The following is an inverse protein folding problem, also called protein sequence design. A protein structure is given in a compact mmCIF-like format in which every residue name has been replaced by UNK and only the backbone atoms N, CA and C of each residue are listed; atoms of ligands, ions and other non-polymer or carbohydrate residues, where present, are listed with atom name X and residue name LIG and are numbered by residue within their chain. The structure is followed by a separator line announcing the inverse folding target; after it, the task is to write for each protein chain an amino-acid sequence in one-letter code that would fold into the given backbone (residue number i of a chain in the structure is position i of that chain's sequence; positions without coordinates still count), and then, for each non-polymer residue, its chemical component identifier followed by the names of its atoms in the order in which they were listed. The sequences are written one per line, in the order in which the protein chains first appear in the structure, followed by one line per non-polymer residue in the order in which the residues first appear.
data_IF_718354341997
#
_entry.id   IF_718354341997
#
_cell.length_a   1.000
_cell.length_b   1.000
_cell.length_c   1.000
_cell.angle_alpha   90.00
_cell.angle_beta   90.00
_cell.angle_gamma   90.00
#
_symmetry.space_group_name_H-M   'P 1'
#
loop_
_entity.id
_entity.type
_entity.pdbx_description
1 polymer ?
#
# COMPACT_ATOMS: atom_id res chain seq x y z
N UNK A 1 3.80 12.08 4.04
CA UNK A 1 4.78 10.97 3.79
C UNK A 1 5.28 10.96 2.26
N UNK A 2 5.89 10.60 2.20
CA UNK A 2 6.37 10.51 0.21
C UNK A 2 7.17 9.13 0.15
N UNK A 3 6.09 8.45 -0.33
CA UNK A 3 5.47 6.93 -0.73
C UNK A 3 6.18 6.14 -2.70
N UNK A 4 6.34 4.81 -2.27
CA UNK A 4 6.53 4.03 -3.35
C UNK A 4 5.64 3.10 -3.83
N UNK A 5 4.81 3.33 -5.06
CA UNK A 5 3.64 2.68 -5.42
C UNK A 5 4.03 1.70 -6.97
N UNK A 6 4.09 0.24 -6.60
CA UNK A 6 4.57 -0.71 -7.95
C UNK A 6 3.42 -1.22 -7.95
N UNK A 7 2.93 -1.95 -9.24
CA UNK A 7 2.64 -3.34 -9.59
C UNK A 7 3.85 -3.93 -9.74
N UNK A 8 3.41 -5.36 -9.18
CA UNK A 8 4.51 -6.20 -8.68
C UNK A 8 3.93 -7.63 -9.27
N UNK A 9 4.79 -8.28 -9.56
CA UNK A 9 5.20 -9.93 -9.61
C UNK A 9 3.94 -10.06 -11.52
N UNK A 10 3.84 -11.37 -11.77
CA UNK A 10 2.76 -11.44 -12.61
C UNK A 10 1.33 -11.19 -12.40
N UNK A 11 1.10 -11.14 -11.27
CA UNK A 11 -0.57 -10.43 -10.86
C UNK A 11 -0.44 -9.06 -10.37
N UNK A 12 0.65 -8.53 -11.21
CA UNK A 12 0.23 -7.07 -11.28
C UNK A 12 -0.13 -6.34 -9.47
N UNK A 13 0.25 -6.82 -8.39
CA UNK A 13 -0.22 -7.02 -6.72
C UNK A 13 0.19 -5.26 -6.99
N UNK A 14 -0.51 -4.63 -6.15
CA UNK A 14 -0.04 -3.53 -5.97
C UNK A 14 0.56 -3.16 -4.42
N UNK A 15 1.68 -2.87 -4.33
CA UNK A 15 2.91 -2.89 -3.60
C UNK A 15 3.29 -0.91 -3.15
N UNK A 16 2.42 -0.67 -1.50
CA UNK A 16 2.72 0.35 -1.24
C UNK A 16 4.34 0.12 -0.44
N UNK A 17 5.61 0.82 -0.91
CA UNK A 17 6.51 0.18 -0.62
C UNK A 17 7.32 1.44 0.68
N UNK A 18 7.59 0.76 1.64
CA UNK A 18 7.88 1.48 3.00
C UNK A 18 9.04 2.10 2.52
N UNK A 19 9.72 2.98 2.25
CA UNK A 19 11.15 3.63 1.42
C UNK A 19 10.83 5.41 2.03
N UNK A 20 11.33 5.10 3.24
CA UNK A 20 11.03 6.87 3.54
C UNK A 20 11.75 7.79 2.88
N UNK A 21 11.07 9.51 2.07
CA UNK A 21 11.81 9.92 1.47
C UNK A 21 11.95 10.02 -0.01
N UNK A 22 11.43 8.75 -0.28
CA UNK A 22 11.67 8.42 -1.72
C UNK A 22 10.23 8.45 -2.28
N UNK A 23 9.60 8.56 -3.57
CA UNK A 23 8.61 8.14 -4.57
C UNK A 23 7.37 9.74 -4.50
N UNK A 24 6.74 9.19 -4.79
CA UNK A 24 5.24 10.32 -4.67
C UNK A 24 4.31 10.99 -3.70
N UNK A 25 3.73 11.73 -3.15
CA UNK A 25 2.52 11.58 -2.31
C UNK A 25 1.40 10.69 -3.18
N UNK A 26 1.13 9.77 -2.05
CA UNK A 26 0.25 8.51 -2.51
C UNK A 26 -1.50 9.13 -1.87
N UNK A 27 -2.12 9.10 -3.24
CA UNK A 27 -3.63 9.36 -2.85
C UNK A 27 -4.30 7.71 -2.68
N UNK A 28 -4.93 8.34 -1.60
CA UNK A 28 -5.75 6.63 -1.50
C UNK A 28 -6.97 7.34 -0.25
N UNK A 29 -7.85 6.15 0.18
CA UNK A 29 -9.16 6.94 1.24
C UNK A 29 -8.21 6.50 3.18
N UNK A 30 -9.51 7.51 3.34
CA UNK A 30 -9.44 6.74 4.74
C UNK A 30 -10.37 6.18 5.53
N UNK A 31 -10.54 5.36 6.12
CA UNK A 31 -11.38 4.50 7.01
C UNK A 31 -11.78 4.58 8.44
N UNK A 32 -12.69 4.70 9.06
CA UNK A 32 -13.08 4.64 10.32
C UNK A 32 -13.32 2.89 10.47
N UNK A 33 -12.76 1.88 10.91
CA UNK A 33 -12.86 0.47 11.13
C UNK A 33 -12.93 0.25 12.59
N UNK A 34 -13.31 -0.86 12.95
CA UNK A 34 -13.49 -1.41 14.64
C UNK A 34 -12.52 -2.23 14.38
N UNK A 35 -11.92 -2.25 15.94
CA UNK A 35 -11.04 -3.29 15.85
C UNK A 35 -10.90 -4.73 15.07
N UNK A 36 -12.23 -5.33 15.16
CA UNK A 36 -12.79 -6.51 14.39
C UNK A 36 -12.12 -6.10 13.13
N UNK A 37 -12.69 -5.94 12.25
CA UNK A 37 -12.32 -5.55 11.05
C UNK A 37 -10.79 -5.08 10.92
N UNK A 38 -10.08 -3.99 11.43
CA UNK A 38 -8.55 -4.18 11.49
C UNK A 38 -7.60 -5.11 11.40
N UNK A 39 -8.44 -6.29 12.29
CA UNK A 39 -7.54 -7.78 12.85
C UNK A 39 -8.39 -8.49 11.75
N UNK A 40 -9.16 -8.41 10.81
CA UNK A 40 -9.56 -9.27 9.86
C UNK A 40 -8.19 -8.51 8.48
N UNK A 41 -8.28 -7.20 8.10
CA UNK A 41 -7.03 -6.92 7.59
C UNK A 41 -5.54 -6.93 7.40
N UNK A 42 -5.62 -6.89 9.22
CA UNK A 42 -4.11 -7.43 9.50
C UNK A 42 -3.55 -9.49 9.11
N UNK A 43 -4.88 -10.05 8.83
CA UNK A 43 -5.21 -11.61 9.04
C UNK A 43 -5.07 -11.79 7.14
N UNK A 44 -5.82 -10.67 6.10
CA UNK A 44 -5.48 -10.36 5.17
C UNK A 44 -4.53 -10.36 4.20
N UNK A 45 -3.78 -9.29 5.30
CA UNK A 45 -2.17 -8.63 4.64
C UNK A 45 -1.35 -10.19 5.40
N UNK A 46 -1.45 -10.77 6.02
CA UNK A 46 -0.29 -11.64 6.47
C UNK A 46 0.46 -10.53 7.24
N UNK A 47 0.00 -9.94 8.08
CA UNK A 47 1.24 -9.10 8.61
C UNK A 47 2.21 -9.84 9.81
N UNK A 48 1.92 -11.00 10.06
CA UNK A 48 2.83 -12.02 11.17
C UNK A 48 3.74 -12.91 10.12
N UNK A 49 3.41 -12.94 8.87
CA UNK A 49 4.44 -13.90 8.13
C UNK A 49 5.67 -12.71 7.34
N UNK A 50 6.66 -13.87 7.18
CA UNK A 50 7.51 -13.47 6.87
C UNK A 50 7.54 -12.36 5.31
N UNK A 51 7.17 -13.02 4.70
CA UNK A 51 6.22 -12.51 3.42
C UNK A 51 4.86 -11.61 3.15
N UNK A 52 4.56 -11.58 4.24
CA UNK A 52 3.09 -10.51 4.33
C UNK A 52 3.81 -9.01 4.21
N UNK A 53 2.59 -8.28 4.28
CA UNK A 53 2.75 -6.54 4.25
C UNK A 53 3.13 -6.16 6.37
N UNK A 54 3.42 -5.03 6.44
CA UNK A 54 3.59 -4.07 7.93
C UNK A 54 2.78 -3.35 7.80
N UNK A 55 2.03 -3.79 9.03
CA UNK A 55 0.80 -2.48 9.41
C UNK A 55 1.95 -1.10 9.63
N UNK A 56 1.96 0.11 9.61
CA UNK A 56 2.79 1.19 9.90
C UNK A 56 1.20 2.20 10.01
N UNK A 57 2.13 3.13 11.11
CA UNK A 57 1.13 4.26 11.35
C UNK A 57 1.90 5.40 10.60
N UNK A 58 0.90 6.02 9.85
CA UNK A 58 1.64 7.13 8.69
C UNK A 58 0.74 8.34 8.92
N UNK A 59 1.19 9.55 8.97
CA UNK A 59 0.90 10.71 9.24
C UNK A 59 -0.03 11.24 7.08
N UNK A 60 -1.31 11.37 7.09
CA UNK A 60 -2.30 11.64 5.67
C UNK A 60 -2.91 13.13 6.29
N UNK A 61 -3.10 13.71 4.80
CA UNK A 61 -3.37 15.08 4.49
C UNK A 61 -4.40 15.10 3.65
N UNK A 62 -5.44 15.00 4.42
CA UNK A 62 -7.06 15.07 4.14
C UNK A 62 -7.32 15.82 3.10
N UNK A 63 -7.57 15.81 1.65
CA UNK A 63 -7.63 16.87 0.74
C UNK A 63 -8.81 17.76 0.99
N UNK A 64 -9.80 17.35 1.51
CA UNK A 64 -11.40 17.95 1.02
C UNK A 64 -11.16 19.13 2.55
N UNK A 65 -10.74 18.08 3.97
CA UNK A 65 -10.70 19.23 5.05
C UNK A 65 -9.00 20.10 5.25
N UNK A 66 -8.13 19.36 4.47
CA UNK A 66 -7.05 19.89 5.01
C UNK A 66 -6.47 20.08 6.17
N UNK A 67 -6.33 18.88 7.16
CA UNK A 67 -6.52 18.03 8.28
C UNK A 67 -5.73 17.53 8.31
N UNK A 68 -4.32 17.08 8.73
CA UNK A 68 -3.30 16.02 9.56
C UNK A 68 -3.59 14.97 9.90
N UNK A 69 -4.41 13.66 9.53
CA UNK A 69 -4.93 12.37 10.59
C UNK A 69 -3.73 11.42 10.33
N UNK A 70 -3.61 10.51 11.81
CA UNK A 70 -2.98 9.25 11.73
C UNK A 70 -3.43 8.36 11.30
N UNK A 71 -3.20 7.63 10.35
CA UNK A 71 -3.81 6.44 9.76
C UNK A 71 -3.18 5.07 9.70
N UNK A 72 -3.55 3.43 10.25
CA UNK A 72 -2.97 2.51 9.29
C UNK A 72 -2.65 2.49 8.30
N UNK A 73 -1.67 2.14 7.53
CA UNK A 73 -1.53 1.57 6.32
C UNK A 73 -0.39 0.31 5.98
N UNK A 74 -0.47 -0.54 5.10
CA UNK A 74 -0.23 -2.06 4.42
C UNK A 74 0.63 -1.28 3.90
N UNK A 75 1.94 -1.73 4.07
CA UNK A 75 3.49 -1.56 3.16
C UNK A 75 4.55 -2.98 3.30
N UNK A 76 5.06 -3.02 2.01
CA UNK A 76 6.07 -4.06 1.93
C UNK A 76 7.53 -3.35 1.89
N UNK A 77 8.30 -3.43 3.11
CA UNK A 77 9.93 -3.07 2.91
C UNK A 77 10.30 -3.01 1.78
N UNK A 78 11.20 -2.18 1.63
CA UNK A 78 12.49 -2.27 -0.04
C UNK A 78 12.85 -3.54 0.62
N UNK A 79 13.92 -3.98 1.39
CA UNK A 79 14.44 -5.65 1.17
C UNK A 79 13.76 -6.52 0.52
N UNK A 80 11.98 -6.46 0.18
CA UNK A 80 10.93 -7.61 -0.18
C UNK A 80 11.22 -6.86 -1.86
N UNK A 81 11.70 -5.72 -2.50
CA UNK A 81 11.36 -5.42 -3.85
C UNK A 81 12.55 -5.94 -4.52
N UNK A 82 12.10 -6.53 -5.58
CA UNK A 82 13.66 -7.17 -6.05
C UNK A 82 12.82 -6.30 -7.53
N UNK A 83 13.79 -5.71 -8.77
CA UNK A 83 13.59 -5.02 -9.37
C UNK A 83 13.42 -5.85 -10.75
N UNK A 84 13.36 -6.93 -10.98
CA UNK A 84 12.91 -7.98 -11.88
C UNK A 84 11.65 -7.93 -11.64
N UNK A 85 11.00 -7.65 -10.65
CA UNK A 85 9.30 -8.13 -10.29
C UNK A 85 8.81 -6.79 -10.68
N UNK A 86 9.47 -5.81 -10.61
CA UNK A 86 8.46 -4.62 -10.87
C UNK A 86 7.97 -4.02 -12.21
N UNK A 87 6.42 -4.43 -12.67
CA UNK A 87 5.28 -4.29 -13.69
C UNK A 87 5.38 -3.23 -14.08
N UNK A 88 5.03 -2.17 -13.26
CA UNK A 88 4.79 -0.55 -13.21
C UNK A 88 5.14 -0.14 -11.96
N UNK A 89 5.77 0.98 -12.33
CA UNK A 89 5.52 2.22 -11.18
C UNK A 89 4.78 3.46 -11.35
N UNK A 90 3.78 3.69 -10.02
CA UNK A 90 2.73 4.32 -9.98
C UNK A 90 3.49 5.82 -9.72
N UNK A 91 2.89 6.88 -10.24
CA UNK A 91 2.68 8.33 -9.85
C UNK A 91 1.73 8.42 -9.04
N UNK A 92 2.00 8.25 -7.56
CA UNK A 92 0.94 8.88 -6.44
C UNK A 92 -0.45 8.37 -6.72
N UNK A 93 -0.98 7.20 -7.56
CA UNK A 93 -2.48 6.60 -7.69
C UNK A 93 -2.69 5.31 -8.46
N UNK A 94 -3.30 4.55 -7.43
CA UNK A 94 -4.04 2.90 -7.82
C UNK A 94 -5.19 3.30 -8.53
N UNK A 95 -5.52 3.85 -10.11
CA UNK A 95 -6.54 3.68 -10.42
C UNK A 95 -7.60 2.57 -11.00
N UNK A 96 -8.62 2.77 -11.30
CA UNK A 96 -9.30 1.35 -11.88
C UNK A 96 -8.50 0.79 -13.12
N UNK A 97 -7.75 1.25 -14.19
CA UNK A 97 -6.82 0.84 -15.07
C UNK A 97 -6.24 -0.03 -14.31
N UNK A 98 -5.62 0.21 -13.43
CA UNK A 98 -4.55 -0.46 -13.25
C UNK A 98 -5.36 -2.01 -12.25
N UNK A 99 -5.93 -1.84 -11.74
CA UNK A 99 -6.86 -2.90 -10.81
C UNK A 99 -7.20 -3.78 -12.24
N UNK A 100 -7.33 -3.46 -13.32
CA UNK A 100 -7.79 -4.36 -14.68
C UNK A 100 -6.36 -5.47 -14.56
N UNK A 101 -5.48 -4.93 -14.75
CA UNK A 101 -4.12 -5.69 -14.72
C UNK A 101 -4.21 -6.66 -13.59
N UNK A 102 -5.11 -6.66 -12.33
CA UNK A 102 -4.74 -7.36 -10.74
C UNK A 102 -5.10 -9.14 -11.50
N UNK A 103 -4.83 -10.09 -11.05
CA UNK A 103 -4.99 -11.19 -10.79
C UNK A 103 -4.77 -11.66 -9.93
N UNK A 104 -6.34 -12.74 -9.36
CA UNK A 104 -6.33 -13.31 -7.87
C UNK A 104 -5.22 -14.64 -7.38
N UNK A 105 -5.08 -14.86 -6.61
CA UNK A 105 -4.17 -16.07 -6.20
C UNK A 105 -5.63 -17.30 -6.29
N UNK A 106 -5.42 -17.94 -7.90
CA UNK A 106 -5.98 -19.37 -8.11
C UNK A 106 -5.45 -20.29 -7.14
#
# INVERSE_FOLDING_TARGET
MILQLYLVGERYSPWLVIDEGKGYKVKGEVYSVTSEVLAEMDRLERISEPDGYRKVTIQVLCIESGELLKAYAYGKPIVQLKNADIRKKLAGEYLLEHSELYRSRN
#
